data_IF_005890714313
#
_entry.id   IF_005890714313
#
_cell.length_a   1.000
_cell.length_b   1.000
_cell.length_c   1.000
_cell.angle_alpha   90.00
_cell.angle_beta   90.00
_cell.angle_gamma   90.00
#
_symmetry.space_group_name_H-M   'P 1'
#
loop_
_entity.id
_entity.type
_entity.pdbx_description
1 polymer ?
#
# COMPACT_ATOMS: atom_id res chain seq x y z
N UNK A 1 9.59 5.70 7.37
CA UNK A 1 10.43 6.25 6.56
C UNK A 1 11.28 5.39 6.07
N UNK A 2 11.50 4.45 6.62
CA UNK A 2 12.24 3.05 6.25
C UNK A 2 11.82 2.03 5.25
N UNK A 3 10.83 2.04 5.13
CA UNK A 3 10.08 1.17 4.20
C UNK A 3 10.56 1.22 3.00
N UNK A 4 10.01 2.88 2.50
CA UNK A 4 9.66 2.91 0.98
C UNK A 4 11.29 3.17 0.43
N UNK A 5 12.37 3.50 1.01
CA UNK A 5 13.69 3.61 0.62
C UNK A 5 14.06 2.16 0.64
N UNK A 6 13.26 1.15 1.13
CA UNK A 6 14.15 -0.60 0.56
C UNK A 6 13.60 -1.15 0.04
N UNK A 7 11.77 -0.47 -0.17
CA UNK A 7 10.88 -1.66 -0.86
C UNK A 7 10.63 -0.55 -1.62
N UNK A 8 10.74 -0.27 -3.12
CA UNK A 8 10.33 0.76 -4.40
C UNK A 8 8.92 0.43 -4.69
N UNK A 9 8.01 -1.15 -4.59
CA UNK A 9 7.34 -1.55 -5.18
C UNK A 9 6.32 -1.97 -4.05
N UNK A 10 4.87 -2.01 -3.78
CA UNK A 10 3.91 -2.45 -2.41
C UNK A 10 2.67 -3.18 -3.43
N UNK A 11 2.31 -4.03 -2.69
CA UNK A 11 1.40 -4.74 -3.19
C UNK A 11 0.28 -4.62 -1.94
N UNK A 12 -1.06 -4.02 -2.38
CA UNK A 12 -2.12 -4.62 -1.03
C UNK A 12 -3.45 -5.68 -1.78
N UNK A 13 -3.01 -6.37 -0.88
CA UNK A 13 -3.95 -7.85 -0.53
C UNK A 13 -5.31 -7.45 0.05
N UNK A 14 -5.85 -7.76 -0.34
CA UNK A 14 -7.54 -7.70 0.65
C UNK A 14 -8.36 -9.00 0.18
N UNK A 15 -9.04 -9.89 0.90
CA UNK A 15 -9.97 -10.85 0.96
C UNK A 15 -9.53 -11.69 -0.47
N UNK A 16 -8.28 -12.12 -0.39
CA UNK A 16 -7.11 -13.03 -1.17
C UNK A 16 -7.00 -12.35 -2.86
N UNK A 17 -7.33 -11.39 -3.04
CA UNK A 17 -7.11 -10.26 -4.01
C UNK A 17 -6.67 -9.33 -4.20
N UNK A 18 -5.34 -9.12 -5.47
CA UNK A 18 -4.91 -7.82 -5.27
C UNK A 18 -5.46 -6.31 -5.34
N UNK A 19 -5.91 -5.36 -4.66
CA UNK A 19 -6.10 -4.25 -4.68
C UNK A 19 -5.66 -3.04 -5.17
N UNK A 20 -4.35 -2.95 -4.56
CA UNK A 20 -3.55 -1.88 -5.38
C UNK A 20 -2.09 -2.64 -5.67
N UNK A 21 -1.16 -2.53 -6.47
CA UNK A 21 0.08 -2.64 -6.87
C UNK A 21 0.68 -1.22 -7.96
N UNK A 22 1.89 -0.77 -6.35
CA UNK A 22 2.48 0.93 -7.41
C UNK A 22 3.90 0.77 -5.94
N UNK A 23 3.83 2.06 -6.71
CA UNK A 23 4.48 2.73 -5.72
C UNK A 23 4.85 2.84 -4.28
N UNK A 24 5.60 2.43 -3.55
CA UNK A 24 5.24 2.37 -2.10
C UNK A 24 4.93 3.58 -0.97
N UNK A 25 5.79 4.67 -1.85
CA UNK A 25 5.68 5.88 -1.25
C UNK A 25 3.96 6.63 -1.68
N UNK A 26 3.42 6.25 -3.05
CA UNK A 26 2.13 6.57 -3.87
C UNK A 26 1.32 5.88 -2.27
N UNK A 27 1.18 4.52 -2.63
CA UNK A 27 0.43 3.61 -1.70
C UNK A 27 0.36 3.90 -0.06
N UNK A 28 1.47 4.23 0.13
CA UNK A 28 1.21 4.63 1.84
C UNK A 28 0.83 6.14 1.80
N UNK A 29 0.84 7.28 0.88
CA UNK A 29 0.18 8.51 0.93
C UNK A 29 -1.57 8.80 0.64
N UNK A 30 -1.65 7.56 -0.10
CA UNK A 30 -3.40 7.16 -0.08
C UNK A 30 -3.94 6.34 1.11
N UNK A 31 -4.54 7.48 2.28
CA UNK A 31 -4.96 7.10 3.45
C UNK A 31 -6.40 6.48 2.89
N UNK A 32 -7.02 7.25 2.17
CA UNK A 32 -8.79 6.40 1.52
C UNK A 32 -8.59 4.94 1.09
N UNK A 33 -7.30 4.31 0.21
CA UNK A 33 -7.07 3.34 0.27
C UNK A 33 -7.01 2.22 1.32
N UNK A 34 -5.93 3.15 2.35
CA UNK A 34 -5.78 2.13 3.36
C UNK A 34 -6.47 1.94 4.63
N UNK A 35 -7.92 3.20 4.95
CA UNK A 35 -8.95 3.18 5.16
C UNK A 35 -9.94 1.77 4.70
N UNK A 36 -9.80 2.00 3.84
CA UNK A 36 -10.95 1.24 3.04
C UNK A 36 -10.45 -0.55 3.33
N UNK A 37 -9.35 -0.61 3.31
CA UNK A 37 -8.79 -2.11 3.55
C UNK A 37 -7.96 -2.23 4.90
N UNK A 38 -8.40 -1.53 6.00
CA UNK A 38 -8.06 -1.24 7.29
C UNK A 38 -6.46 -1.73 7.58
N UNK A 39 -5.76 -0.29 6.59
CA UNK A 39 -4.00 -0.93 6.89
C UNK A 39 -3.35 0.57 7.52
N UNK A 40 -4.71 1.11 8.05
CA UNK A 40 -4.13 2.25 9.07
C UNK A 40 -3.21 2.36 9.99
#
# INVERSE_FOLDING_TARGET
RMVAEVFPRMVVLDEGRVVADGPTDELLADRQLLETHGLE
#
